data_IF_385186004024
#
_entry.id   IF_385186004024
#
_cell.length_a   1.000
_cell.length_b   1.000
_cell.length_c   1.000
_cell.angle_alpha   90.00
_cell.angle_beta   90.00
_cell.angle_gamma   90.00
#
_symmetry.space_group_name_H-M   'P 1'
#
loop_
_entity.id
_entity.type
_entity.pdbx_description
1 polymer ?
#
# COMPACT_ATOMS: atom_id res chain seq x y z
N UNK A 1 9.66 -7.47 -1.24
CA UNK A 1 9.51 -8.47 -0.22
C UNK A 1 9.61 -9.90 -1.40
N UNK A 2 10.12 -10.72 -1.62
CA UNK A 2 10.05 -12.16 -2.38
C UNK A 2 9.04 -12.50 -1.73
N UNK A 3 8.20 -13.37 -2.43
CA UNK A 3 6.96 -14.21 -2.75
C UNK A 3 7.46 -15.86 -1.91
N UNK A 4 7.13 -16.10 -0.66
CA UNK A 4 7.33 -17.00 -0.06
C UNK A 4 7.35 -18.60 -0.70
N UNK A 5 7.34 -19.70 -0.34
CA UNK A 5 7.12 -20.95 -1.15
C UNK A 5 5.81 -21.17 -1.10
N UNK A 6 5.55 -22.20 -2.25
CA UNK A 6 4.13 -22.16 -2.71
C UNK A 6 3.45 -21.00 -3.24
N UNK A 7 3.99 -19.80 -3.46
CA UNK A 7 3.34 -18.75 -4.05
C UNK A 7 2.34 -17.84 -2.91
N UNK A 8 2.20 -16.92 -3.32
CA UNK A 8 0.75 -16.13 -2.94
C UNK A 8 -0.42 -15.47 -3.64
N UNK A 9 -1.67 -15.45 -3.36
CA UNK A 9 -2.41 -14.42 -4.42
C UNK A 9 -2.85 -13.14 -3.61
N UNK A 10 -2.48 -12.13 -3.55
CA UNK A 10 -2.44 -10.72 -3.03
C UNK A 10 -3.24 -9.92 -4.12
N UNK A 11 -4.67 -9.07 -3.63
CA UNK A 11 -5.59 -8.62 -4.34
C UNK A 11 -6.13 -9.50 -5.24
N UNK A 12 -6.46 -10.62 -5.04
CA UNK A 12 -7.37 -11.68 -5.61
C UNK A 12 -6.06 -11.97 -7.05
N UNK A 13 -4.87 -11.76 -7.05
CA UNK A 13 -4.19 -12.21 -8.40
C UNK A 13 -2.81 -13.26 -7.53
N UNK A 14 -2.81 -14.23 -8.16
CA UNK A 14 -1.39 -15.17 -8.13
C UNK A 14 -0.77 -14.90 -8.63
N UNK A 15 0.84 -14.67 -7.42
CA UNK A 15 2.31 -14.92 -7.51
C UNK A 15 2.83 -15.50 -7.14
N UNK A 16 3.83 -16.40 -8.11
CA UNK A 16 4.55 -17.44 -7.89
C UNK A 16 5.72 -16.80 -6.44
N UNK A 17 5.82 -18.34 -6.33
CA UNK A 17 7.12 -18.27 -5.42
C UNK A 17 8.67 -17.17 -5.98
N UNK A 18 9.32 -17.16 -5.35
CA UNK A 18 10.18 -16.03 -5.93
C UNK A 18 10.06 -15.02 -6.09
N UNK A 19 8.70 -14.52 -6.89
CA UNK A 19 8.39 -13.08 -7.18
C UNK A 19 8.55 -11.71 -6.66
N UNK A 20 9.45 -11.02 -6.51
CA UNK A 20 9.34 -10.05 -6.21
C UNK A 20 8.25 -8.89 -6.00
N UNK A 21 7.66 -9.08 -5.01
CA UNK A 21 6.39 -7.89 -4.85
C UNK A 21 6.64 -6.34 -3.79
N UNK A 22 6.45 -5.52 -3.93
CA UNK A 22 6.69 -4.08 -3.55
C UNK A 22 5.37 -3.06 -3.76
N UNK A 23 5.22 -2.23 -2.70
CA UNK A 23 4.33 -1.24 -2.68
C UNK A 23 5.02 0.14 -2.91
N UNK A 24 4.19 0.80 -3.99
CA UNK A 24 5.44 2.41 -3.89
C UNK A 24 4.11 3.22 -3.02
N UNK A 25 5.00 3.44 -1.65
CA UNK A 25 5.26 4.57 -0.91
C UNK A 25 4.58 5.93 -1.20
N UNK A 26 4.84 6.43 -2.40
CA UNK A 26 4.19 7.70 -3.26
C UNK A 26 2.67 7.50 -3.29
N UNK A 27 2.24 5.82 -4.32
CA UNK A 27 0.77 5.69 -4.23
C UNK A 27 -0.07 5.56 -3.08
N UNK A 28 1.12 5.06 -2.13
CA UNK A 28 0.10 4.41 -1.13
C UNK A 28 -0.50 5.74 0.03
N UNK A 29 1.01 6.64 0.42
CA UNK A 29 0.13 7.69 0.67
C UNK A 29 -1.05 8.74 0.28
N UNK A 30 -0.96 8.67 -0.79
CA UNK A 30 -2.24 9.41 -2.28
C UNK A 30 -3.17 8.74 -2.23
N UNK A 31 -3.65 7.46 -1.51
CA UNK A 31 -5.21 7.01 -1.45
C UNK A 31 -6.27 8.09 -0.67
N UNK A 32 -6.88 8.43 -1.22
CA UNK A 32 -7.66 9.22 -0.88
C UNK A 32 -9.22 8.24 0.21
N UNK A 33 -9.03 7.10 -0.06
CA UNK A 33 -9.69 5.82 0.65
C UNK A 33 -8.95 6.06 2.38
N UNK A 34 -7.51 5.85 2.33
CA UNK A 34 -6.89 6.06 3.76
C UNK A 34 -6.47 7.11 4.19
N UNK A 35 -6.67 8.47 3.37
CA UNK A 35 -5.87 9.49 4.11
C UNK A 35 -6.74 10.94 3.83
N UNK A 36 -8.00 10.97 3.26
CA UNK A 36 -9.15 11.67 2.98
C UNK A 36 -8.94 12.18 1.62
N UNK A 37 -9.99 13.42 1.03
CA UNK A 37 -9.80 14.08 0.32
C UNK A 37 -8.30 15.13 0.47
N UNK A 38 -8.17 15.38 1.61
CA UNK A 38 -6.79 16.04 1.37
C UNK A 38 -5.43 15.02 0.84
N UNK A 39 -5.50 13.82 0.90
CA UNK A 39 -4.61 13.37 0.39
C UNK A 39 -2.83 13.90 -0.05
N UNK A 40 -3.18 14.34 -0.91
CA UNK A 40 -1.99 15.19 -1.48
C UNK A 40 -1.38 16.33 -0.90
N UNK A 41 -2.33 17.00 0.04
CA UNK A 41 -2.03 17.45 1.13
C UNK A 41 -0.86 17.32 2.22
N UNK A 42 -0.12 18.24 2.83
CA UNK A 42 0.69 17.85 4.13
C UNK A 42 0.17 18.25 5.09
N UNK A 43 -0.71 17.21 5.67
CA UNK A 43 -1.09 18.09 7.12
C UNK A 43 -0.94 17.46 8.09
N UNK A 44 0.08 17.48 8.92
CA UNK A 44 0.62 16.85 10.12
C UNK A 44 -0.43 16.22 11.20
N UNK A 45 -1.38 17.24 11.21
CA UNK A 45 -2.79 17.69 12.43
C UNK A 45 -3.40 16.12 12.05
N UNK A 46 -3.57 15.54 10.96
CA UNK A 46 -5.06 14.62 10.58
C UNK A 46 -4.38 13.19 11.81
N UNK A 47 -3.42 12.91 12.50
CA UNK A 47 -3.67 12.02 13.44
C UNK A 47 -3.60 12.57 14.68
N UNK A 48 -3.64 13.98 15.01
CA UNK A 48 -3.62 14.06 16.76
C UNK A 48 -5.10 14.51 16.54
N UNK A 49 -6.18 14.91 15.46
CA UNK A 49 -7.52 15.17 15.83
C UNK A 49 -8.46 14.29 15.33
N UNK A 50 -7.59 12.93 14.59
CA UNK A 50 -8.45 11.57 14.80
C UNK A 50 -9.05 10.89 15.38
#
# INVERSE_FOLDING_TARGET
RSVGHGGATIAGHFFSEGTEVSTSPFVVHRRQEAYGDDAEAFRPERWIEA
#
